data_IF_390256665015
#
_entry.id   IF_390256665015
#
_cell.length_a   1.000
_cell.length_b   1.000
_cell.length_c   1.000
_cell.angle_alpha   90.00
_cell.angle_beta   90.00
_cell.angle_gamma   90.00
#
_symmetry.space_group_name_H-M   'P 1'
#
loop_
_entity.id
_entity.type
_entity.pdbx_description
1 polymer ?
#
# COMPACT_ATOMS: atom_id res chain seq x y z
N UNK A 1 -10.00 8.80 -1.83
CA UNK A 1 -9.69 7.75 -1.26
C UNK A 1 -9.10 7.62 0.38
N UNK A 2 -7.75 7.53 -0.15
CA UNK A 2 -6.91 8.05 1.11
C UNK A 2 -6.80 9.26 1.40
N UNK A 3 -6.25 10.31 0.84
CA UNK A 3 -6.93 11.30 1.17
C UNK A 3 -8.07 11.85 2.62
N UNK A 4 -9.15 11.30 2.39
CA UNK A 4 -10.34 11.27 3.48
C UNK A 4 -9.47 10.45 4.52
N UNK A 5 -8.39 9.58 4.55
CA UNK A 5 -8.83 8.39 5.93
C UNK A 5 -7.46 8.33 6.19
N UNK A 6 -6.43 8.87 5.32
CA UNK A 6 -5.00 9.00 5.56
C UNK A 6 -4.36 10.35 5.30
N UNK A 7 -4.44 11.35 5.36
CA UNK A 7 -4.34 12.54 4.89
C UNK A 7 -3.39 12.93 6.37
N UNK A 8 -4.08 13.40 7.86
CA UNK A 8 -3.83 13.30 8.71
C UNK A 8 -2.39 12.39 9.39
N UNK A 9 -2.17 11.04 8.83
CA UNK A 9 -1.41 10.29 9.02
C UNK A 9 0.43 10.71 9.12
N UNK A 10 0.90 9.87 9.85
CA UNK A 10 2.54 10.17 9.33
C UNK A 10 2.92 9.15 8.62
N UNK A 11 2.70 9.31 7.59
CA UNK A 11 2.75 8.44 6.34
C UNK A 11 3.21 8.78 4.96
N UNK A 12 4.60 8.05 4.62
CA UNK A 12 5.41 8.69 3.64
C UNK A 12 4.06 8.22 2.27
N UNK A 13 4.68 8.96 1.01
CA UNK A 13 3.34 8.91 -0.30
C UNK A 13 3.48 7.33 -0.67
N UNK A 14 5.01 6.41 -0.37
CA UNK A 14 4.42 5.18 -0.83
C UNK A 14 3.56 4.91 -0.45
N UNK A 15 3.24 4.20 1.34
CA UNK A 15 2.61 4.34 1.87
C UNK A 15 1.15 4.15 1.41
N UNK A 16 0.87 5.79 2.06
CA UNK A 16 -0.36 6.24 1.06
C UNK A 16 -0.74 5.45 -0.12
N UNK A 17 -0.21 5.26 -1.07
CA UNK A 17 -0.58 4.41 -2.26
C UNK A 17 -0.82 3.24 -2.20
N UNK A 18 -0.11 2.60 -1.05
CA UNK A 18 0.00 1.20 -0.62
C UNK A 18 -1.29 0.68 -0.24
N UNK A 19 -2.12 1.85 1.22
CA UNK A 19 -3.02 1.29 1.64
C UNK A 19 -4.13 1.78 0.65
N UNK A 20 -4.51 2.70 -0.20
CA UNK A 20 -5.28 2.80 -1.15
C UNK A 20 -5.38 1.76 -2.04
N UNK A 21 -4.59 1.25 -2.32
CA UNK A 21 -4.65 -0.44 -3.21
C UNK A 21 -5.28 -1.14 -2.53
N UNK A 22 -5.00 -1.58 -0.77
CA UNK A 22 -5.46 -2.60 -0.11
C UNK A 22 -7.12 -1.82 0.34
N UNK A 23 -7.15 -0.62 0.26
CA UNK A 23 -8.46 0.20 0.94
C UNK A 23 -9.69 -0.54 -0.81
N UNK A 24 -8.69 -0.27 -1.68
CA UNK A 24 -9.61 -0.43 -3.16
C UNK A 24 -9.88 -1.90 -3.37
N UNK A 25 -9.54 -3.01 -2.82
CA UNK A 25 -9.23 -4.54 -2.80
C UNK A 25 -10.54 -4.67 -1.88
N UNK A 26 -9.70 -4.07 -0.62
CA UNK A 26 -10.63 -4.65 0.54
C UNK A 26 -11.56 -4.09 1.39
N UNK A 27 -11.45 -2.38 0.99
CA UNK A 27 -12.56 -1.69 1.44
C UNK A 27 -12.10 -1.02 2.96
N UNK A 28 -11.69 0.49 2.79
CA UNK A 28 -10.92 1.31 3.63
C UNK A 28 -11.34 0.95 5.24
N UNK A 29 -12.48 0.73 5.62
CA UNK A 29 -12.84 0.39 6.93
C UNK A 29 -12.05 -0.71 7.49
N UNK A 30 -11.84 -2.20 6.44
CA UNK A 30 -11.42 -2.92 6.96
C UNK A 30 -9.83 -2.81 7.12
N UNK A 31 -9.15 -2.01 6.32
CA UNK A 31 -7.91 -1.05 6.33
C UNK A 31 -7.48 -0.67 7.55
N UNK A 32 -8.83 0.59 7.94
CA UNK A 32 -8.53 1.06 9.15
C UNK A 32 -8.28 0.27 10.67
N UNK A 33 -9.37 -1.11 10.30
CA UNK A 33 -9.22 -2.05 11.33
C UNK A 33 -7.97 -3.19 11.20
N UNK A 34 -7.10 -2.95 10.03
CA UNK A 34 -6.40 -3.82 10.11
C UNK A 34 -4.98 -3.10 10.77
N UNK A 35 -4.72 -1.83 10.72
CA UNK A 35 -3.95 -1.03 10.83
C UNK A 35 -3.89 -0.69 12.32
N UNK A 36 -4.93 -0.80 13.10
CA UNK A 36 -5.40 -0.70 14.32
C UNK A 36 -4.38 -1.95 15.21
N UNK A 37 -5.21 -3.11 14.68
CA UNK A 37 -4.62 -4.42 14.82
C UNK A 37 -3.43 -4.66 15.19
N UNK A 38 -2.44 -4.13 13.97
CA UNK A 38 -0.75 -3.65 13.56
C UNK A 38 -0.11 -3.16 14.78
N UNK A 39 -0.90 -2.15 15.02
CA UNK A 39 -0.42 -1.08 15.94
C UNK A 39 0.05 -1.67 17.55
N UNK A 40 -1.98 -2.26 17.87
CA UNK A 40 -1.63 -3.35 19.17
C UNK A 40 -0.83 -4.55 18.92
N UNK A 41 0.01 -4.94 17.68
CA UNK A 41 0.53 -6.13 17.60
C UNK A 41 2.22 -5.86 17.64
N UNK A 42 2.02 -4.61 17.90
CA UNK A 42 3.93 -3.98 17.59
C UNK A 42 4.27 -3.92 16.73
N UNK A 43 3.55 -3.72 15.25
CA UNK A 43 4.01 -3.45 13.77
C UNK A 43 3.51 -1.83 13.86
N UNK A 44 4.53 -1.30 13.15
CA UNK A 44 4.00 0.39 12.40
C UNK A 44 2.49 0.18 11.69
N UNK A 45 1.78 0.66 11.98
CA UNK A 45 0.42 0.85 11.20
C UNK A 45 0.48 1.62 10.38
N UNK A 46 1.36 2.62 10.31
CA UNK A 46 1.67 3.15 8.84
C UNK A 46 2.61 2.69 7.43
N UNK A 47 3.34 1.55 7.88
CA UNK A 47 4.08 1.27 6.87
C UNK A 47 3.01 -0.51 6.23
N UNK A 48 2.80 -0.63 5.61
CA UNK A 48 2.28 -1.92 4.37
C UNK A 48 3.25 -2.79 4.66
N UNK A 49 4.12 -2.88 4.12
CA UNK A 49 4.95 -4.40 3.71
C UNK A 49 5.83 -4.83 5.53
N UNK A 50 5.59 -5.88 5.37
CA UNK A 50 5.96 -6.34 6.73
C UNK A 50 5.57 -5.51 7.72
N UNK A 51 4.75 -5.02 7.70
CA UNK A 51 4.04 -4.54 8.72
C UNK A 51 2.31 -4.75 9.11
N UNK A 52 1.30 -3.87 8.56
CA UNK A 52 0.18 -4.43 8.34
C UNK A 52 -0.39 -5.48 6.94
N UNK A 53 0.78 -5.76 6.38
CA UNK A 53 0.46 -6.54 5.44
C UNK A 53 0.99 -7.95 6.33
N UNK A 54 1.20 -8.09 7.11
CA UNK A 54 1.01 -9.84 7.91
C UNK A 54 -0.10 -9.70 8.88
N UNK A 55 -0.27 -8.55 9.00
CA UNK A 55 -1.77 -8.45 9.97
C UNK A 55 -3.25 -9.09 9.03
N UNK A 56 -3.03 -8.37 7.61
CA UNK A 56 -3.98 -8.51 6.62
C UNK A 56 -3.34 -10.16 6.37
N UNK A 57 -2.62 -10.60 5.73
CA UNK A 57 -2.38 -12.27 6.04
C UNK A 57 -3.26 -12.66 6.77
N UNK A 58 -2.99 -12.37 8.18
CA UNK A 58 -3.46 -13.34 8.85
C UNK A 58 -5.58 -13.17 8.98
N UNK A 59 -5.76 -12.09 9.09
CA UNK A 59 -6.74 -11.63 9.26
C UNK A 59 -8.35 -12.07 8.02
N UNK A 60 -7.79 -11.63 6.97
CA UNK A 60 -8.42 -11.68 5.59
C UNK A 60 -7.84 -12.09 4.70
N UNK A 61 -6.75 -12.87 4.86
CA UNK A 61 -6.12 -14.12 3.78
C UNK A 61 -5.05 -13.32 2.93
N UNK A 62 -5.36 -13.96 2.09
CA UNK A 62 -3.58 -13.52 0.71
C UNK A 62 -4.18 -12.54 -0.40
N UNK A 63 -5.65 -12.57 -0.76
CA UNK A 63 -6.09 -11.82 -1.94
C UNK A 63 -5.63 -10.67 -1.59
N UNK A 64 -5.93 -9.66 -0.55
CA UNK A 64 -5.52 -8.47 -0.50
C UNK A 64 -4.12 -8.07 -0.83
N UNK A 65 -3.16 -8.73 -0.15
CA UNK A 65 -1.87 -8.54 0.25
C UNK A 65 -1.18 -8.96 -1.54
N UNK A 66 -1.40 -10.35 -2.12
CA UNK A 66 -1.32 -10.52 -3.68
C UNK A 66 -1.47 -9.53 -4.47
N UNK A 67 -2.76 -9.02 -4.34
CA UNK A 67 -3.29 -7.42 -5.43
C UNK A 67 -2.47 -6.45 -4.88
N UNK A 68 -1.81 -5.94 -3.85
CA UNK A 68 -0.88 -4.86 -3.46
C UNK A 68 0.41 -5.00 -4.08
N UNK A 69 0.68 -6.57 -3.93
CA UNK A 69 1.94 -6.72 -4.03
C UNK A 69 2.05 -6.67 -6.12
N UNK A 70 1.07 -7.16 -6.32
CA UNK A 70 0.86 -7.10 -7.71
C UNK A 70 1.32 -5.93 -8.28
N UNK A 71 -0.04 -4.94 -7.95
CA UNK A 71 0.02 -3.78 -8.78
C UNK A 71 1.54 -2.72 -7.94
N UNK A 72 2.20 -3.10 -6.98
CA UNK A 72 3.32 -2.72 -6.81
C UNK A 72 4.24 -2.86 -7.61
N UNK A 73 4.40 -4.36 -8.47
CA UNK A 73 5.10 -4.62 -9.18
C UNK A 73 5.04 -3.65 -10.36
N UNK A 74 3.67 -3.74 -11.18
CA UNK A 74 3.22 -3.27 -12.23
C UNK A 74 3.64 -1.77 -12.04
N UNK A 75 3.56 -1.10 -10.44
CA UNK A 75 3.93 0.26 -10.91
C UNK A 75 5.36 0.74 -10.99
N UNK A 76 6.37 -0.17 -10.60
CA UNK A 76 7.94 0.35 -10.18
C UNK A 76 8.17 -0.25 -11.91
N UNK A 77 7.59 -1.29 -12.60
CA UNK A 77 8.22 -1.67 -13.84
C UNK A 77 7.54 -0.73 -15.00
N UNK A 78 6.17 0.51 -14.51
CA UNK A 78 5.86 1.62 -15.34
C UNK A 78 6.90 2.90 -14.95
N UNK A 79 7.32 2.87 -13.78
CA UNK A 79 7.98 3.81 -13.25
C UNK A 79 9.58 3.53 -14.41
N UNK A 80 9.80 2.90 -14.71
CA UNK A 80 11.10 2.68 -14.93
C UNK A 80 11.15 2.73 -16.71
N UNK A 81 9.85 2.61 -17.25
CA UNK A 81 10.15 2.38 -18.46
C UNK A 81 9.50 3.71 -18.83
N UNK A 82 8.80 4.43 -18.38
CA UNK A 82 8.92 5.60 -18.47
C UNK A 82 10.09 6.37 -18.23
N UNK A 83 10.64 6.56 -17.31
CA UNK A 83 11.58 7.06 -16.57
C UNK A 83 12.87 7.03 -18.30
N UNK A 84 13.18 5.83 -18.47
CA UNK A 84 14.32 5.46 -19.58
C UNK A 84 13.38 6.13 -20.86
N UNK A 85 12.15 6.17 -21.29
CA UNK A 85 11.54 6.77 -22.78
C UNK A 85 11.70 8.31 -22.59
N UNK A 86 11.85 9.07 -21.22
CA UNK A 86 12.23 10.39 -20.90
C UNK A 86 13.80 10.37 -21.41
N UNK A 87 14.43 9.66 -21.04
CA UNK A 87 15.91 9.98 -20.98
C UNK A 87 16.10 9.25 -22.52
N UNK A 88 15.28 9.26 -23.32
CA UNK A 88 15.99 8.49 -24.51
C UNK A 88 15.45 10.11 -25.65
N UNK A 89 13.93 10.50 -25.31
CA UNK A 89 13.12 11.48 -25.40
C UNK A 89 14.37 12.88 -25.61
N UNK A 90 15.12 13.16 -24.52
CA UNK A 90 16.09 14.05 -24.41
C UNK A 90 17.29 14.35 -24.81
N UNK A 91 17.72 12.90 -25.42
CA UNK A 91 18.76 12.67 -26.69
C UNK A 91 18.41 13.17 -28.14
#
# INVERSE_FOLDING_TARGET
>A
LHDRYFKNEPMDALNKMLFAFASYNAGPGRVIKLRQEAQQSGFNPNIWFRNVEIIAARQIGRETVQYVGNIYKYYIAYRRIVKDFSQKRKE
#
